data_IF_942217018998
#
_entry.id   IF_942217018998
#
_cell.length_a   1.000
_cell.length_b   1.000
_cell.length_c   1.000
_cell.angle_alpha   90.00
_cell.angle_beta   90.00
_cell.angle_gamma   90.00
#
_symmetry.space_group_name_H-M   'P 1'
#
loop_
_entity.id
_entity.type
_entity.pdbx_description
1 polymer ?
#
# COMPACT_ATOMS: atom_id res chain seq x y z
N UNK A 1 4.29 -10.92 -15.27
CA UNK A 1 3.96 -11.85 -13.81
C UNK A 1 3.73 -11.19 -12.65
N UNK A 2 2.80 -11.38 -11.78
CA UNK A 2 2.38 -11.15 -10.43
C UNK A 2 2.87 -11.66 -9.86
N UNK A 3 3.88 -10.75 -8.44
CA UNK A 3 4.33 -11.44 -7.79
C UNK A 3 4.35 -10.84 -6.41
N UNK A 4 3.34 -12.02 -5.31
CA UNK A 4 3.06 -11.52 -3.91
C UNK A 4 4.24 -11.09 -2.69
N UNK A 5 4.68 -10.59 -2.43
CA UNK A 5 5.79 -10.43 -1.06
C UNK A 5 5.41 -10.76 0.14
N UNK A 6 6.35 -11.63 0.85
CA UNK A 6 6.25 -12.18 1.69
C UNK A 6 6.36 -11.00 2.67
N UNK A 7 5.63 -11.13 3.78
CA UNK A 7 5.67 -9.68 5.01
C UNK A 7 7.12 -9.29 5.30
N UNK A 8 7.75 -10.54 5.50
CA UNK A 8 9.71 -10.39 5.93
C UNK A 8 10.48 -9.34 4.98
N UNK A 9 9.48 -9.78 3.78
CA UNK A 9 10.78 -8.83 2.89
C UNK A 9 9.83 -7.51 3.06
N UNK A 10 8.82 -7.09 3.24
CA UNK A 10 8.25 -5.94 3.21
C UNK A 10 9.19 -4.88 3.03
N UNK A 11 10.00 -4.28 4.23
CA UNK A 11 11.61 -3.31 4.46
C UNK A 11 11.91 -3.39 2.97
N UNK A 12 13.07 -4.24 2.82
CA UNK A 12 13.66 -4.93 2.17
C UNK A 12 13.14 -4.19 0.31
N UNK A 13 11.72 -4.56 -0.10
CA UNK A 13 11.22 -4.01 -1.34
C UNK A 13 10.81 -2.50 -0.85
N UNK A 14 10.42 -2.39 -0.34
CA UNK A 14 9.55 -0.85 0.10
C UNK A 14 11.17 0.43 -0.07
N UNK A 15 12.03 -0.18 0.36
CA UNK A 15 13.73 0.26 0.20
C UNK A 15 14.27 0.61 -1.69
N UNK A 16 14.17 -0.67 -2.02
CA UNK A 16 14.04 -0.39 -3.46
C UNK A 16 13.27 0.68 -4.26
N UNK A 17 12.23 0.47 -4.19
CA UNK A 17 11.60 1.73 -4.67
C UNK A 17 11.24 3.21 -3.80
N UNK A 18 12.02 3.84 -2.81
CA UNK A 18 12.95 4.93 -2.12
C UNK A 18 12.77 5.99 -2.81
N UNK A 19 12.23 6.68 -2.93
CA UNK A 19 12.21 8.23 -4.19
C UNK A 19 11.30 7.71 -5.01
N UNK A 20 10.41 6.71 -5.35
CA UNK A 20 9.20 7.25 -6.80
C UNK A 20 8.25 7.70 -6.32
N UNK A 21 7.34 7.60 -7.33
CA UNK A 21 6.08 8.18 -7.86
C UNK A 21 4.86 7.89 -6.89
N UNK A 22 4.60 8.06 -5.96
CA UNK A 22 3.27 7.16 -5.44
C UNK A 22 1.84 7.96 -5.88
N UNK A 23 0.65 6.85 -5.89
CA UNK A 23 -0.35 7.11 -6.25
C UNK A 23 -1.16 6.44 -5.82
N UNK A 24 -2.77 6.66 -5.07
CA UNK A 24 -3.75 5.99 -5.00
C UNK A 24 -4.01 5.66 -6.07
N UNK A 25 -3.90 4.24 -6.44
CA UNK A 25 -4.42 4.13 -7.90
C UNK A 25 -5.63 3.44 -8.03
N UNK A 26 -6.39 2.52 -7.17
CA UNK A 26 -7.48 2.18 -7.10
C UNK A 26 -8.29 2.03 -5.40
N UNK A 27 -9.34 2.39 -5.52
CA UNK A 27 -9.92 2.68 -4.22
C UNK A 27 -11.54 1.73 -4.32
N UNK A 28 -11.93 0.88 -3.05
CA UNK A 28 -13.34 0.99 -3.19
C UNK A 28 -13.94 0.90 -1.60
N UNK A 29 -14.71 2.48 -1.27
CA UNK A 29 -15.35 2.64 -0.29
C UNK A 29 -16.18 1.52 0.23
N UNK A 30 -17.03 0.76 -0.42
CA UNK A 30 -17.85 -0.58 -0.04
C UNK A 30 -17.45 -1.86 0.61
N UNK A 31 -16.24 -2.30 0.06
CA UNK A 31 -15.25 -3.12 0.44
C UNK A 31 -14.20 -2.44 1.05
N UNK A 32 -13.89 -1.14 1.66
CA UNK A 32 -12.88 -0.41 2.47
C UNK A 32 -11.73 -1.15 1.91
N UNK A 33 -11.29 -1.31 0.38
CA UNK A 33 -10.17 -1.34 0.00
C UNK A 33 -9.41 -0.19 -0.49
N UNK A 34 -7.52 -0.04 -0.39
CA UNK A 34 -7.23 0.96 -1.11
C UNK A 34 -5.74 0.11 -1.81
N UNK A 35 -5.59 0.52 -3.32
CA UNK A 35 -4.21 0.48 -3.86
C UNK A 35 -3.37 2.11 -4.00
N UNK A 36 -2.17 1.41 -3.15
CA UNK A 36 -1.31 2.24 -3.54
C UNK A 36 -0.20 2.10 -4.69
N UNK A 37 0.27 2.60 -5.51
CA UNK A 37 0.62 1.96 -6.74
C UNK A 37 2.68 3.38 -6.46
N UNK A 38 3.36 2.16 -6.67
CA UNK A 38 4.68 2.96 -6.69
C UNK A 38 5.35 3.15 -7.95
N UNK A 39 5.75 4.10 -8.69
CA UNK A 39 6.44 3.67 -10.48
C UNK A 39 7.74 4.22 -9.49
N UNK A 40 8.84 3.77 -10.11
CA UNK A 40 10.13 4.15 -10.57
C UNK A 40 10.65 4.39 -11.46
N UNK A 41 11.90 5.46 -12.22
CA UNK A 41 12.19 5.98 -13.48
C UNK A 41 13.36 4.51 -13.34
N UNK A 42 13.37 3.83 -14.47
CA UNK A 42 14.49 2.50 -14.61
C UNK A 42 14.13 1.33 -13.91
N UNK A 43 12.79 1.34 -13.17
CA UNK A 43 12.26 0.25 -12.77
C UNK A 43 11.14 -0.57 -13.81
N UNK A 44 11.42 -1.34 -14.57
CA UNK A 44 9.99 -2.18 -15.70
C UNK A 44 8.76 -2.38 -14.87
N UNK A 45 9.08 -2.78 -13.21
CA UNK A 45 7.28 -3.02 -12.95
C UNK A 45 7.08 -1.81 -11.80
N UNK A 46 5.79 -1.96 -11.33
CA UNK A 46 5.03 -1.39 -10.24
C UNK A 46 5.60 -1.89 -9.40
N UNK A 47 5.25 -1.51 -7.87
CA UNK A 47 4.86 -2.26 -6.43
C UNK A 47 3.47 -1.41 -6.53
N UNK A 48 2.86 -2.60 -5.59
CA UNK A 48 0.80 -2.11 -5.33
C UNK A 48 1.02 -2.54 -3.73
N UNK A 49 0.78 -1.40 -3.02
CA UNK A 49 0.32 -1.68 -2.03
C UNK A 49 -1.31 -1.76 -1.48
N UNK A 50 -1.67 -2.83 -1.20
CA UNK A 50 -3.08 -3.11 -1.32
C UNK A 50 -3.48 -2.99 0.30
N UNK A 51 -4.26 -2.07 0.87
CA UNK A 51 -4.97 -1.89 2.01
C UNK A 51 -6.54 -2.46 2.25
N UNK A 52 -6.68 -3.67 3.17
CA UNK A 52 -7.78 -4.39 3.47
C UNK A 52 -8.02 -3.45 4.71
N UNK A 53 -9.99 -3.52 4.45
CA UNK A 53 -10.49 -2.63 5.79
C UNK A 53 -9.90 -1.68 6.10
N UNK A 54 -9.76 -0.51 5.09
CA UNK A 54 -9.09 0.46 5.58
C UNK A 54 -10.27 1.50 5.98
N UNK A 55 -9.69 2.53 7.02
CA UNK A 55 -10.55 3.00 8.32
C UNK A 55 -10.07 4.35 8.43
N UNK A 56 -8.58 4.34 8.09
CA UNK A 56 -8.50 6.42 7.71
C UNK A 56 -7.31 6.47 6.50
N UNK A 57 -7.46 7.75 5.93
CA UNK A 57 -6.72 7.90 4.65
C UNK A 57 -6.78 9.49 5.33
N UNK A 58 -5.31 10.05 5.17
CA UNK A 58 -4.77 11.36 4.91
C UNK A 58 -3.41 11.74 4.41
N UNK A 59 -3.68 13.09 3.70
CA UNK A 59 -2.58 13.38 2.57
C UNK A 59 -2.71 13.00 1.52
N UNK A 60 -1.64 13.33 1.03
CA UNK A 60 -2.05 13.56 -1.00
C UNK A 60 -2.58 12.37 -1.60
N UNK A 61 -3.47 12.51 -2.40
CA UNK A 61 -3.63 11.49 -3.78
C UNK A 61 -2.86 10.94 -4.49
N UNK A 62 -1.45 11.64 -4.76
CA UNK A 62 -0.46 11.67 -5.19
C UNK A 62 0.73 12.38 -5.30
N UNK A 63 1.77 11.83 -5.04
CA UNK A 63 3.20 12.27 -4.70
C UNK A 63 4.77 12.22 -5.54
N UNK A 64 5.32 12.83 -5.20
CA UNK A 64 6.96 12.34 -5.91
C UNK A 64 7.65 12.22 -4.97
N UNK A 65 8.82 11.75 -4.68
CA UNK A 65 9.81 11.08 -4.02
C UNK A 65 9.19 10.36 -2.29
N UNK A 66 8.72 9.14 -2.90
CA UNK A 66 7.80 8.72 -1.67
C UNK A 66 8.74 7.90 -1.08
N UNK A 67 8.66 7.88 -0.20
CA UNK A 67 9.11 7.07 1.26
C UNK A 67 8.32 6.23 2.11
N UNK A 68 7.45 5.47 1.50
CA UNK A 68 6.29 4.92 1.96
C UNK A 68 7.54 3.47 3.18
N UNK A 69 6.49 3.51 4.62
CA UNK A 69 7.08 2.44 5.36
C UNK A 69 5.56 2.33 6.22
N UNK A 70 5.79 0.67 6.55
CA UNK A 70 4.72 0.04 7.12
C UNK A 70 5.25 -0.55 8.30
N UNK A 71 4.25 -0.41 9.44
CA UNK A 71 4.32 -1.24 10.86
C UNK A 71 2.96 -1.13 11.04
N UNK A 72 2.71 -2.38 12.21
CA UNK A 72 1.89 -2.69 13.15
C UNK A 72 2.04 -1.21 14.24
N UNK A 73 0.60 -1.60 14.68
CA UNK A 73 0.68 -0.16 16.28
C UNK A 73 -0.72 -0.99 16.70
N UNK A 74 -0.84 -0.96 17.84
CA UNK A 74 -1.83 -0.91 18.51
C UNK A 74 -3.02 0.46 18.23
N UNK A 75 -4.31 -0.43 18.40
CA UNK A 75 -5.31 0.16 17.61
C UNK A 75 -5.70 0.88 19.19
N UNK A 76 -6.93 1.54 19.13
CA UNK A 76 -7.71 2.17 20.15
C UNK A 76 -8.57 0.96 21.42
N UNK A 77 -8.49 0.02 20.52
CA UNK A 77 -9.30 -1.23 21.55
C UNK A 77 -7.88 -2.05 21.92
N UNK A 78 -7.99 -2.37 22.88
CA UNK A 78 -6.87 -2.74 23.72
C UNK A 78 -6.35 -4.34 23.14
N UNK A 79 -5.44 -4.81 23.01
CA UNK A 79 -5.09 -5.96 22.30
C UNK A 79 -5.44 -6.30 20.46
N UNK A 80 -6.43 -5.39 19.80
CA UNK A 80 -6.28 -5.04 18.62
C UNK A 80 -4.98 -4.32 17.77
N UNK A 81 -4.46 -5.08 17.07
CA UNK A 81 -3.60 -4.35 15.95
C UNK A 81 -3.96 -3.96 14.68
N UNK A 82 -3.62 -2.56 14.43
CA UNK A 82 -3.95 -2.07 13.27
C UNK A 82 -2.33 -1.95 11.91
N UNK A 83 -2.50 -2.12 10.75
CA UNK A 83 -1.27 -1.72 10.22
C UNK A 83 -1.44 -0.42 9.61
N UNK A 84 -0.47 0.36 9.71
CA UNK A 84 0.05 1.47 9.34
C UNK A 84 0.70 1.84 7.79
N UNK A 85 0.19 2.22 6.70
CA UNK A 85 1.20 2.97 6.23
C UNK A 85 1.34 4.61 5.93
N UNK A 86 2.59 4.79 5.95
CA UNK A 86 3.15 6.18 6.19
C UNK A 86 3.93 6.53 5.16
N UNK A 87 3.63 7.56 5.06
CA UNK A 87 4.61 8.54 4.14
C UNK A 87 5.07 9.75 5.12
N UNK A 88 5.76 10.07 6.10
CA UNK A 88 6.05 11.29 7.26
C UNK A 88 6.35 12.47 6.66
N UNK A 89 7.51 12.21 5.37
CA UNK A 89 7.53 13.70 4.60
C UNK A 89 6.99 14.31 4.09
N UNK A 90 5.78 13.50 3.08
CA UNK A 90 4.76 13.81 2.32
C UNK A 90 3.58 14.25 3.40
N UNK A 91 3.50 14.19 4.62
CA UNK A 91 2.08 13.86 5.08
C UNK A 91 1.22 12.47 5.05
N UNK A 92 1.50 11.56 4.69
CA UNK A 92 0.42 10.70 4.38
C UNK A 92 0.62 9.70 5.42
N UNK A 93 -0.83 8.93 5.55
CA UNK A 93 -1.17 7.86 6.11
C UNK A 93 -2.40 7.15 5.88
N UNK A 94 -1.88 5.86 6.56
CA UNK A 94 -3.03 4.73 5.70
C UNK A 94 -3.07 4.16 6.86
N UNK A 95 -4.73 4.16 7.27
CA UNK A 95 -4.40 2.60 8.67
C UNK A 95 -5.63 1.79 7.86
N UNK A 96 -5.14 0.57 8.28
CA UNK A 96 -5.61 -0.74 8.04
C UNK A 96 -6.10 -1.43 9.26
N UNK A 97 -7.45 -2.26 9.61
CA UNK A 97 -7.63 -2.90 10.18
C UNK A 97 -7.43 -4.59 10.05
N UNK A 98 -7.31 -4.92 8.76
CA UNK A 98 -7.15 -6.34 8.25
C UNK A 98 -5.25 -6.08 7.35
N UNK A 99 -4.85 -5.50 7.71
CA UNK A 99 -3.27 -5.73 7.60
C UNK A 99 -3.13 -5.21 5.71
N UNK A 100 -2.01 -5.21 5.35
CA UNK A 100 -1.57 -5.03 3.35
C UNK A 100 -1.19 -6.33 3.10
N UNK A 101 -1.36 -6.24 1.67
CA UNK A 101 -0.81 -6.95 0.95
C UNK A 101 0.52 -6.19 -0.02
N UNK A 102 1.94 -6.36 -0.35
CA UNK A 102 2.17 -5.68 -1.42
C UNK A 102 2.56 -7.23 -2.21
N UNK A 103 2.63 -6.30 -3.62
CA UNK A 103 2.88 -6.99 -4.81
C UNK A 103 3.71 -6.34 -5.90
N UNK A 104 4.37 -6.80 -7.22
CA UNK A 104 5.01 -6.19 -8.00
C UNK A 104 4.15 -6.89 -9.36
N UNK A 105 4.13 -6.29 -10.24
CA UNK A 105 3.68 -6.97 -11.58
C UNK A 105 3.73 -5.28 -12.92
N UNK A 106 3.86 -6.14 -14.24
CA UNK A 106 3.07 -5.42 -14.76
C UNK A 106 1.75 -4.57 -14.65
N UNK A 107 1.22 -3.15 -14.99
CA UNK A 107 0.06 -2.91 -14.81
C UNK A 107 -1.16 -3.66 -14.43
N UNK A 108 -1.51 -3.97 -13.38
CA UNK A 108 -2.14 -4.82 -12.88
C UNK A 108 -3.97 -4.01 -12.97
N UNK A 109 -4.42 -5.12 -14.11
CA UNK A 109 -5.94 -4.80 -14.82
C UNK A 109 -6.82 -4.51 -13.30
N UNK A 110 -7.66 -3.49 -12.98
CA UNK A 110 -8.14 -2.52 -11.67
C UNK A 110 -9.17 -3.54 -11.59
N UNK A 111 -9.69 -3.92 -12.07
CA UNK A 111 -10.97 -4.60 -12.26
C UNK A 111 -11.09 -6.38 -11.81
N UNK A 112 -9.97 -7.02 -12.08
CA UNK A 112 -9.65 -8.55 -11.87
C UNK A 112 -9.09 -8.43 -10.74
N UNK A 113 -9.36 -8.05 -9.35
CA UNK A 113 -8.70 -8.19 -8.30
C UNK A 113 -9.34 -7.80 -6.86
N UNK A 114 -10.81 -7.18 -7.02
CA UNK A 114 -11.64 -7.45 -5.91
C UNK A 114 -12.83 -8.24 -5.80
N UNK A 115 -13.01 -8.63 -6.66
CA UNK A 115 -14.43 -9.84 -6.77
C UNK A 115 -13.90 -11.12 -6.92
N UNK A 116 -12.38 -11.34 -6.91
CA UNK A 116 -11.46 -12.60 -6.69
C UNK A 116 -10.87 -13.15 -5.21
N UNK A 117 -11.87 -14.38 -4.65
CA UNK A 117 -11.96 -14.88 -3.07
C UNK A 117 -10.10 -15.00 -3.58
N UNK A 118 -9.84 -14.91 -2.14
CA UNK A 118 -8.07 -15.28 -2.05
C UNK A 118 -8.38 -17.10 -1.87
#
# INVERSE_FOLDING_TARGET
MKTIIEDANFKAVLEQFRGSYAQIWIFSPSLKRLVIRLTKKGFKDALYILGASCVHINGPFSWKNAHLTIYEAESAFPGELITKVVDEKNGFELVTESGVVLSTGLEIDPWLSFDDPI
#
